data_IF_987171236279
#
_entry.id   IF_987171236279
#
_cell.length_a   1.000
_cell.length_b   1.000
_cell.length_c   1.000
_cell.angle_alpha   90.00
_cell.angle_beta   90.00
_cell.angle_gamma   90.00
#
_symmetry.space_group_name_H-M   'P 1'
#
loop_
_entity.id
_entity.type
_entity.pdbx_description
1 polymer ?
#
# COMPACT_ATOMS: atom_id res chain seq x y z
N UNK A 1 -14.19 -51.51 27.56
CA UNK A 1 -12.92 -50.73 26.73
C UNK A 1 -12.97 -49.13 27.04
N UNK A 2 -12.23 -48.31 27.69
CA UNK A 2 -12.17 -46.63 28.07
C UNK A 2 -11.58 -46.44 26.65
N UNK A 3 -12.02 -45.10 26.36
CA UNK A 3 -12.35 -44.41 24.88
C UNK A 3 -10.55 -43.91 25.34
N UNK A 4 -9.52 -44.12 24.08
CA UNK A 4 -8.62 -43.58 23.83
C UNK A 4 -8.31 -42.03 23.97
N UNK A 5 -8.08 -41.72 25.07
CA UNK A 5 -8.26 -40.15 24.96
C UNK A 5 -6.46 -39.36 24.68
N UNK A 6 -5.98 -39.30 23.30
CA UNK A 6 -5.24 -38.85 22.51
C UNK A 6 -4.20 -37.64 23.63
N UNK A 7 -2.79 -38.33 23.99
CA UNK A 7 -2.42 -37.25 25.36
C UNK A 7 -2.31 -35.94 24.96
N UNK A 8 -2.45 -34.74 25.91
CA UNK A 8 -2.46 -33.69 25.64
C UNK A 8 -1.13 -32.83 24.71
N UNK A 9 -1.26 -32.57 23.92
CA UNK A 9 -0.30 -32.32 22.94
C UNK A 9 1.02 -31.33 24.10
N UNK A 10 2.52 -31.66 23.86
CA UNK A 10 3.39 -31.08 24.89
C UNK A 10 3.64 -29.66 24.50
N UNK A 11 3.59 -28.62 25.10
CA UNK A 11 4.03 -27.30 24.21
C UNK A 11 4.70 -27.20 23.35
N UNK A 12 5.92 -28.28 23.75
CA UNK A 12 6.87 -28.58 22.39
C UNK A 12 6.24 -29.04 20.95
N UNK A 13 5.18 -29.91 20.62
CA UNK A 13 4.28 -30.28 20.10
C UNK A 13 3.04 -29.29 19.43
N UNK A 14 2.60 -28.54 20.30
CA UNK A 14 1.37 -27.89 20.15
C UNK A 14 2.30 -26.41 19.25
N UNK A 15 3.68 -25.97 19.57
CA UNK A 15 4.67 -24.41 18.93
C UNK A 15 4.75 -25.26 17.42
N UNK A 16 4.96 -26.93 17.52
CA UNK A 16 5.61 -26.96 16.19
C UNK A 16 4.12 -27.17 15.01
N UNK A 17 3.40 -27.66 15.66
CA UNK A 17 2.21 -27.14 15.17
C UNK A 17 1.30 -25.98 14.60
N UNK A 18 1.90 -25.50 14.85
CA UNK A 18 1.18 -23.69 14.98
C UNK A 18 2.12 -23.05 13.93
N UNK A 19 3.57 -23.36 14.17
CA UNK A 19 4.66 -22.53 13.11
C UNK A 19 4.74 -23.43 11.81
N UNK A 20 3.83 -25.09 11.95
CA UNK A 20 3.15 -25.37 10.30
C UNK A 20 2.26 -24.73 9.71
N UNK A 21 1.05 -24.51 10.64
CA UNK A 21 0.20 -23.70 9.74
C UNK A 21 0.36 -22.55 9.48
N UNK A 22 1.00 -21.16 10.72
CA UNK A 22 1.47 -20.20 10.54
C UNK A 22 2.48 -20.24 8.67
N UNK A 23 3.35 -21.48 8.64
CA UNK A 23 4.21 -21.20 7.48
C UNK A 23 3.14 -21.54 6.20
N UNK A 24 1.85 -22.06 6.78
CA UNK A 24 1.05 -22.63 5.50
C UNK A 24 0.14 -21.28 5.12
N UNK A 25 -0.65 -20.95 6.10
CA UNK A 25 -1.02 -19.44 6.17
C UNK A 25 -0.11 -18.38 5.14
N UNK A 26 1.34 -18.08 5.48
CA UNK A 26 2.19 -16.88 5.04
C UNK A 26 2.02 -17.36 3.51
N UNK A 27 2.27 -18.69 2.97
CA UNK A 27 2.33 -18.86 2.00
C UNK A 27 0.71 -18.92 1.27
N UNK A 28 -0.28 -18.98 2.35
CA UNK A 28 -1.68 -18.69 1.32
C UNK A 28 -1.68 -17.12 1.01
N UNK A 29 -0.93 -16.34 2.04
CA UNK A 29 -0.87 -15.37 1.66
C UNK A 29 -0.15 -14.58 0.49
N UNK A 30 1.36 -15.20 0.16
CA UNK A 30 1.83 -15.12 -0.37
C UNK A 30 1.36 -15.22 -2.15
N UNK A 31 0.79 -16.25 -2.43
CA UNK A 31 -0.10 -16.05 -3.42
C UNK A 31 -1.27 -15.20 -3.79
N UNK A 32 -1.83 -14.84 -2.80
CA UNK A 32 -3.10 -13.53 -2.85
C UNK A 32 -2.13 -12.52 -3.14
N UNK A 33 -1.43 -12.10 -2.82
CA UNK A 33 -0.20 -11.13 -2.86
C UNK A 33 0.30 -10.70 -4.20
N UNK A 34 0.53 -12.26 -4.81
CA UNK A 34 1.25 -12.21 -6.10
C UNK A 34 0.05 -12.18 -7.26
N UNK A 35 -1.67 -12.72 -6.80
CA UNK A 35 -2.35 -12.07 -7.77
C UNK A 35 -2.88 -10.87 -7.75
N UNK A 36 -2.83 -10.17 -6.21
CA UNK A 36 -3.53 -8.68 -6.27
C UNK A 36 -1.85 -7.42 -7.37
N UNK A 37 -1.05 -8.16 -7.03
CA UNK A 37 0.31 -7.45 -8.07
C UNK A 37 -0.19 -7.95 -9.48
N UNK A 38 -0.85 -8.77 -9.79
CA UNK A 38 -1.63 -8.86 -11.69
C UNK A 38 -2.01 -8.20 -11.42
N UNK A 39 -3.02 -8.39 -10.83
CA UNK A 39 -4.17 -6.83 -10.73
C UNK A 39 -4.37 -6.01 -11.14
N UNK A 40 -2.88 -5.44 -9.30
CA UNK A 40 -2.46 -4.08 -10.03
C UNK A 40 -2.22 -3.62 -11.22
N UNK A 41 -0.91 -4.48 -11.70
CA UNK A 41 -0.39 -4.29 -13.66
C UNK A 41 -1.34 -4.25 -14.52
N UNK A 42 -2.57 -4.76 -14.24
CA UNK A 42 -3.50 -4.65 -15.43
C UNK A 42 -4.29 -3.52 -15.48
N UNK A 43 -4.86 -3.34 -14.18
CA UNK A 43 -5.24 -1.90 -13.54
C UNK A 43 -4.46 -0.74 -13.83
N UNK A 44 -3.20 -0.60 -13.76
CA UNK A 44 -2.49 0.45 -14.57
C UNK A 44 -2.43 0.14 -15.84
N UNK A 45 -2.24 -0.38 -16.44
CA UNK A 45 -2.27 -0.81 -17.65
C UNK A 45 -3.57 -0.36 -18.18
N UNK A 46 -4.64 -0.19 -18.40
CA UNK A 46 -5.80 -0.22 -18.33
C UNK A 46 -5.82 1.51 -17.78
N UNK A 47 -6.01 1.96 -16.70
CA UNK A 47 -5.56 3.32 -16.61
C UNK A 47 -5.15 4.18 -17.72
N UNK A 48 -4.02 3.34 -17.77
CA UNK A 48 -2.99 3.81 -18.78
C UNK A 48 -3.44 4.17 -20.36
N UNK A 49 -4.16 2.78 -20.92
CA UNK A 49 -4.85 3.17 -22.15
C UNK A 49 -6.38 3.72 -22.20
N UNK A 50 -6.72 3.87 -20.96
CA UNK A 50 -8.03 4.71 -21.09
C UNK A 50 -7.20 6.13 -20.87
N UNK A 51 -6.57 6.42 -20.27
CA UNK A 51 -6.01 8.34 -19.91
C UNK A 51 -5.41 8.63 -21.56
N UNK A 52 -5.31 7.43 -22.15
CA UNK A 52 -4.19 8.15 -23.91
C UNK A 52 -5.43 7.71 -24.69
N UNK A 53 -6.21 7.62 -24.89
CA UNK A 53 -7.78 7.60 -25.17
C UNK A 53 -8.36 9.24 -25.42
N UNK A 54 -8.47 9.91 -26.81
CA UNK A 54 -8.47 11.57 -27.04
C UNK A 54 -10.10 11.55 -26.49
N UNK A 55 -10.09 12.75 -25.76
CA UNK A 55 -12.04 13.46 -25.03
C UNK A 55 -11.63 12.70 -23.51
N UNK A 56 -10.89 12.50 -22.84
CA UNK A 56 -10.87 12.49 -21.14
C UNK A 56 -10.19 13.63 -20.53
N UNK A 57 -11.27 14.50 -19.62
CA UNK A 57 -10.72 15.56 -18.69
C UNK A 57 -10.55 14.52 -17.47
N UNK A 58 -10.14 15.03 -16.12
CA UNK A 58 -10.23 15.11 -14.51
C UNK A 58 -10.98 14.47 -14.56
N UNK A 59 -12.33 14.93 -14.75
CA UNK A 59 -13.50 13.89 -14.31
C UNK A 59 -14.34 13.07 -15.15
N UNK A 60 -13.42 12.10 -15.93
CA UNK A 60 -13.53 10.66 -16.90
C UNK A 60 -14.32 9.87 -15.20
N UNK A 61 -15.39 9.58 -15.43
CA UNK A 61 -15.83 8.25 -14.19
C UNK A 61 -15.24 7.12 -14.97
N UNK A 62 -14.88 6.47 -15.87
CA UNK A 62 -14.47 5.20 -16.46
C UNK A 62 -13.12 5.52 -15.59
N UNK A 63 -12.43 6.58 -15.76
CA UNK A 63 -10.93 6.69 -15.07
C UNK A 63 -10.69 6.78 -13.64
N UNK A 64 -12.06 7.53 -12.92
CA UNK A 64 -12.06 7.66 -11.89
C UNK A 64 -12.33 6.41 -11.22
N UNK A 65 -13.35 5.33 -11.89
CA UNK A 65 -13.44 3.77 -11.02
C UNK A 65 -12.63 2.86 -11.24
N UNK A 66 -11.20 3.02 -12.21
CA UNK A 66 -10.26 2.27 -11.99
C UNK A 66 -9.18 2.61 -11.51
N UNK A 67 -9.06 3.83 -11.20
CA UNK A 67 -8.37 4.32 -10.29
C UNK A 67 -8.84 4.33 -8.51
N UNK A 68 -9.85 4.21 -8.53
CA UNK A 68 -10.70 4.01 -7.13
C UNK A 68 -10.55 2.25 -7.19
N UNK A 69 -10.63 1.60 -7.78
CA UNK A 69 -9.80 -0.20 -7.90
C UNK A 69 -8.48 -0.07 -7.66
N UNK A 70 -7.78 0.68 -8.24
CA UNK A 70 -5.97 0.38 -8.16
C UNK A 70 -5.79 0.97 -6.53
N UNK A 71 -6.19 2.00 -5.79
CA UNK A 71 -6.14 2.22 -4.42
C UNK A 71 -6.63 0.72 -3.57
N UNK A 72 -8.34 0.74 -3.54
CA UNK A 72 -8.11 -0.65 -3.19
C UNK A 72 -7.67 -1.95 -3.42
N UNK A 73 -7.05 -1.92 -4.05
CA UNK A 73 -6.16 -2.87 -4.56
C UNK A 73 -4.52 -3.10 -3.85
N UNK A 74 -4.19 -1.63 -3.70
CA UNK A 74 -3.16 -1.59 -3.17
C UNK A 74 -3.58 -1.65 -1.60
N UNK A 75 -3.95 -1.29 -1.38
CA UNK A 75 -4.97 -0.94 0.62
C UNK A 75 -5.05 -2.48 0.87
N UNK A 76 -5.61 -3.31 0.07
CA UNK A 76 -5.83 -4.92 0.32
C UNK A 76 -4.29 -5.44 0.34
N UNK A 77 -3.14 -5.53 -0.47
CA UNK A 77 -1.86 -5.86 -0.61
C UNK A 77 -1.35 -5.36 1.26
N UNK A 78 -1.44 -4.46 1.23
CA UNK A 78 -0.92 -3.60 2.46
C UNK A 78 -1.81 -4.28 3.68
N UNK A 79 -3.10 -4.49 3.97
CA UNK A 79 -3.59 -5.50 5.06
C UNK A 79 -3.25 -6.88 4.61
N UNK A 80 -2.98 -7.39 4.00
CA UNK A 80 -2.51 -8.86 3.19
C UNK A 80 -1.25 -9.29 4.18
N UNK A 81 -0.23 -7.73 3.70
CA UNK A 81 1.56 -7.59 4.00
C UNK A 81 1.46 -7.49 5.75
N UNK A 82 0.67 -6.83 6.17
CA UNK A 82 0.62 -6.57 7.52
C UNK A 82 -0.25 -7.74 8.21
N UNK A 83 -1.03 -8.42 7.58
CA UNK A 83 -1.58 -10.30 8.75
C UNK A 83 -0.40 -10.92 8.14
N UNK A 84 0.13 -11.10 7.11
CA UNK A 84 1.34 -11.83 7.19
C UNK A 84 2.41 -11.67 7.92
N UNK A 85 2.55 -10.44 8.41
CA UNK A 85 3.84 -10.22 9.31
C UNK A 85 3.78 -10.27 10.97
N UNK A 86 2.32 -9.97 11.15
CA UNK A 86 0.99 -10.76 12.80
C UNK A 86 0.94 -12.00 12.22
N UNK A 87 0.52 -12.85 11.70
CA UNK A 87 0.77 -14.22 11.67
C UNK A 87 2.25 -14.77 12.27
N UNK A 88 3.47 -13.87 11.43
CA UNK A 88 4.62 -14.14 11.61
C UNK A 88 5.17 -14.19 12.75
N UNK A 89 4.71 -12.97 13.90
CA UNK A 89 5.05 -12.66 14.97
C UNK A 89 4.27 -13.65 16.20
N UNK A 90 2.83 -14.36 15.37
CA UNK A 90 2.53 -15.39 16.28
C UNK A 90 3.22 -16.64 16.03
N UNK A 91 3.68 -17.09 15.42
CA UNK A 91 4.84 -18.12 14.98
C UNK A 91 5.99 -17.93 16.34
N UNK A 92 6.63 -16.58 16.57
CA UNK A 92 7.33 -16.26 17.53
C UNK A 92 6.87 -16.30 18.70
N UNK A 93 5.62 -15.62 18.92
CA UNK A 93 4.90 -16.25 20.47
C UNK A 93 5.07 -17.24 20.56
N UNK A 94 4.31 -18.21 20.02
CA UNK A 94 3.92 -19.57 19.88
C UNK A 94 5.50 -20.51 20.33
N UNK A 95 6.77 -20.23 19.67
CA UNK A 95 8.04 -20.68 19.97
C UNK A 95 8.43 -19.94 21.42
N UNK A 96 8.00 -18.45 21.66
CA UNK A 96 8.65 -18.23 23.01
C UNK A 96 8.04 -18.96 24.08
N UNK A 97 6.15 -19.33 23.95
CA UNK A 97 5.78 -19.98 24.88
C UNK A 97 6.08 -20.91 25.20
N UNK A 98 6.39 -21.87 24.64
CA UNK A 98 7.29 -23.04 24.47
C UNK A 98 8.44 -23.30 25.22
N UNK A 99 9.25 -22.46 25.08
CA UNK A 99 10.14 -22.19 25.72
C UNK A 99 10.30 -22.31 26.70
N UNK A 100 9.07 -21.19 27.44
CA UNK A 100 8.88 -20.95 28.68
C UNK A 100 8.36 -21.92 29.67
N UNK A 101 7.25 -22.84 28.61
CA UNK A 101 7.15 -24.08 29.56
C UNK A 101 7.90 -24.98 29.72
N UNK A 102 8.81 -25.37 29.03
CA UNK A 102 10.29 -25.87 28.89
C UNK A 102 10.82 -25.10 30.26
N UNK A 103 11.33 -24.23 30.24
CA UNK A 103 11.65 -23.99 31.36
C UNK A 103 11.09 -24.10 32.45
N UNK A 104 10.08 -23.79 32.83
CA UNK A 104 8.96 -23.92 34.08
C UNK A 104 9.04 -25.56 34.23
N UNK A 105 9.08 -26.45 33.47
CA UNK A 105 9.00 -27.93 33.44
C UNK A 105 10.99 -28.27 34.07
N UNK A 106 11.47 -27.40 33.31
CA UNK A 106 12.80 -27.82 34.21
C UNK A 106 13.19 -27.09 35.18
N UNK A 107 12.29 -25.99 35.83
CA UNK A 107 12.53 -25.63 37.50
C UNK A 107 12.12 -26.35 38.07
N UNK A 108 10.81 -26.74 37.49
CA UNK A 108 9.50 -27.66 38.63
C UNK A 108 10.68 -29.34 38.90
N UNK A 109 11.38 -29.72 37.76
CA UNK A 109 12.53 -30.88 38.67
C UNK A 109 13.10 -30.14 38.86
N UNK A 110 14.09 -29.38 38.80
CA UNK A 110 15.45 -28.82 39.59
C UNK A 110 14.84 -28.94 41.20
N UNK A 111 13.23 -28.39 41.07
CA UNK A 111 12.96 -27.31 42.79
C UNK A 111 12.17 -29.43 43.50
N UNK A 112 11.71 -29.76 42.46
CA UNK A 112 11.53 -31.24 43.04
C UNK A 112 12.73 -32.30 43.38
N UNK A 113 14.04 -31.89 42.78
CA UNK A 113 15.20 -32.37 42.84
C UNK A 113 15.99 -31.70 44.64
N UNK A 114 15.92 -30.08 44.39
CA UNK A 114 16.17 -29.64 45.58
C UNK A 114 15.29 -29.86 46.58
N UNK A 115 13.92 -30.21 46.72
CA UNK A 115 13.17 -30.42 47.94
C UNK A 115 14.08 -31.15 48.79
N UNK A 116 14.87 -32.04 48.41
CA UNK A 116 15.59 -32.80 49.59
C UNK A 116 17.00 -32.28 49.85
N UNK A 117 16.98 -30.77 49.94
CA UNK A 117 18.43 -30.12 49.87
C UNK A 117 18.17 -28.47 50.45
N UNK A 118 17.44 -28.57 51.64
CA UNK A 118 16.40 -27.19 52.32
C UNK A 118 16.11 -25.67 51.31
N UNK A 119 15.07 -25.36 51.43
CA UNK A 119 14.65 -24.81 50.70
C UNK A 119 15.03 -23.15 50.83
N UNK A 120 16.02 -22.70 50.30
CA UNK A 120 15.83 -20.88 50.24
C UNK A 120 16.54 -20.30 48.73
N UNK A 121 16.25 -20.54 47.78
CA UNK A 121 16.15 -19.17 46.40
C UNK A 121 15.17 -19.14 46.12
N UNK A 122 13.92 -18.44 46.61
CA UNK A 122 13.07 -16.89 46.32
C UNK A 122 12.29 -17.65 45.48
N UNK A 123 11.72 -18.72 45.21
CA UNK A 123 10.40 -19.03 44.04
C UNK A 123 9.44 -18.59 44.23
N UNK A 124 9.06 -17.62 45.03
CA UNK A 124 8.07 -16.91 45.79
C UNK A 124 8.39 -15.81 44.76
N UNK A 125 9.80 -15.07 44.62
CA UNK A 125 9.68 -13.56 43.62
C UNK A 125 9.63 -14.11 42.27
N UNK A 126 10.77 -15.36 42.49
CA UNK A 126 10.15 -15.49 40.71
C UNK A 126 8.83 -15.24 39.84
N UNK A 127 8.04 -16.25 40.76
CA UNK A 127 6.69 -16.10 40.68
C UNK A 127 6.06 -15.07 40.36
N UNK A 128 6.37 -14.61 41.25
CA UNK A 128 5.54 -12.54 41.24
C UNK A 128 6.00 -12.13 40.07
N UNK A 129 7.52 -11.75 39.94
CA UNK A 129 7.77 -11.29 38.67
C UNK A 129 7.70 -11.71 37.00
N UNK A 130 7.17 -12.94 37.58
CA UNK A 130 6.67 -13.83 35.65
C UNK A 130 5.03 -13.46 35.93
N UNK A 131 4.08 -13.47 37.06
CA UNK A 131 3.08 -12.66 36.82
C UNK A 131 2.91 -11.35 36.27
N UNK A 132 3.90 -10.37 36.95
CA UNK A 132 4.25 -8.95 36.41
C UNK A 132 4.09 -8.80 35.04
N UNK A 133 5.27 -9.67 34.50
CA UNK A 133 5.73 -9.94 33.22
C UNK A 133 4.57 -10.10 31.84
N UNK A 134 3.68 -10.80 32.41
CA UNK A 134 2.52 -11.20 31.61
C UNK A 134 1.70 -10.30 31.72
N UNK A 135 1.37 -9.75 32.92
CA UNK A 135 0.57 -8.66 32.80
C UNK A 135 1.14 -7.52 31.96
N UNK A 136 2.09 -7.38 32.35
CA UNK A 136 2.82 -5.94 31.24
C UNK A 136 2.88 -6.45 29.44
N UNK A 137 3.18 -7.65 29.15
CA UNK A 137 3.05 -8.17 27.82
C UNK A 137 1.52 -8.14 27.52
N UNK A 138 0.75 -8.60 28.03
CA UNK A 138 -0.82 -8.25 27.84
C UNK A 138 -1.32 -6.97 27.88
N UNK A 139 -0.89 -5.88 28.87
CA UNK A 139 -1.12 -4.75 28.38
C UNK A 139 -0.33 -4.12 27.09
N UNK A 140 0.76 -5.00 26.74
CA UNK A 140 1.75 -4.31 25.57
C UNK A 140 0.72 -4.89 24.36
N UNK A 141 0.65 -6.08 24.30
CA UNK A 141 -0.48 -6.71 22.78
C UNK A 141 -1.67 -5.78 22.83
N UNK A 142 -2.04 -5.46 24.25
CA UNK A 142 -3.76 -4.72 24.08
C UNK A 142 -3.59 -2.83 23.61
N UNK A 143 -2.26 -2.44 23.86
CA UNK A 143 -2.13 -1.24 22.84
C UNK A 143 -1.72 -1.32 21.40
N UNK A 144 -0.89 -2.61 21.23
CA UNK A 144 -0.72 -2.55 19.81
C UNK A 144 -1.94 -2.95 18.71
N UNK A 145 -2.99 -3.62 20.00
CA UNK A 145 -4.23 -3.71 18.88
C UNK A 145 -5.40 -2.43 18.91
N UNK A 146 -5.46 -1.78 19.89
CA UNK A 146 -5.84 -0.32 19.92
C UNK A 146 -5.58 0.78 19.53
N UNK A 147 -3.78 0.17 19.00
CA UNK A 147 -3.31 0.94 17.47
C UNK A 147 -3.36 1.06 16.53
N UNK A 148 -3.70 -0.10 16.25
CA UNK A 148 -4.11 -0.77 15.00
C UNK A 148 -5.59 -0.51 14.77
N UNK A 149 -6.44 -0.73 15.22
CA UNK A 149 -7.67 -0.40 15.14
C UNK A 149 -8.08 1.11 14.82
N UNK A 150 -7.54 2.06 15.71
CA UNK A 150 -7.79 3.27 15.73
C UNK A 150 -7.05 4.23 14.24
N UNK A 151 -5.72 3.45 13.84
CA UNK A 151 -5.18 3.23 12.37
C UNK A 151 -6.02 3.03 11.59
N UNK A 152 -6.33 1.88 11.28
CA UNK A 152 -7.69 0.89 10.45
C UNK A 152 -8.58 1.79 10.47
N UNK A 153 -9.63 2.45 11.56
CA UNK A 153 -10.62 3.46 11.30
C UNK A 153 -10.51 4.78 10.82
N UNK A 154 -9.89 5.19 11.09
CA UNK A 154 -8.80 6.51 10.12
C UNK A 154 -8.49 6.30 8.66
N UNK A 155 -8.46 5.22 7.87
CA UNK A 155 -8.34 4.99 6.55
C UNK A 155 -9.54 4.41 6.08
N UNK A 156 -10.73 4.61 6.10
CA UNK A 156 -11.56 3.49 5.32
C UNK A 156 -12.63 4.10 4.64
N UNK A 157 -12.93 5.67 4.82
CA UNK A 157 -14.13 6.09 4.05
C UNK A 157 -14.11 7.61 3.20
N UNK A 158 -13.11 8.49 3.75
CA UNK A 158 -13.05 9.26 2.64
C UNK A 158 -11.63 10.08 2.09
N UNK A 159 -10.65 9.04 3.03
CA UNK A 159 -9.24 9.26 1.81
C UNK A 159 -9.05 8.34 0.90
N UNK A 160 -10.18 7.01 1.05
CA UNK A 160 -9.98 6.79 -0.81
C UNK A 160 -10.20 7.07 -1.93
N UNK A 161 -11.06 8.54 -2.00
CA UNK A 161 -11.94 8.93 -2.91
C UNK A 161 -10.52 9.91 -3.15
N UNK A 162 -9.95 10.89 -1.86
CA UNK A 162 -9.10 12.08 -2.03
C UNK A 162 -7.68 10.63 -2.55
N UNK A 163 -7.62 9.49 -2.41
CA UNK A 163 -6.09 9.45 -3.13
C UNK A 163 -6.04 8.62 -4.44
N UNK A 164 -7.92 8.46 -4.63
CA UNK A 164 -8.02 7.94 -6.07
C UNK A 164 -7.67 8.93 -7.16
N UNK A 165 -8.23 10.62 -6.47
CA UNK A 165 -8.14 11.94 -7.16
C UNK A 165 -7.01 12.12 -7.52
N UNK A 166 -5.76 11.99 -6.95
CA UNK A 166 -4.17 12.17 -6.45
C UNK A 166 -3.87 11.19 -7.10
N UNK A 167 -4.40 9.89 -7.29
CA UNK A 167 -3.77 8.88 -8.01
C UNK A 167 -4.04 9.33 -9.64
N UNK A 168 -4.74 9.59 -9.97
CA UNK A 168 -5.62 10.05 -11.20
C UNK A 168 -4.93 11.00 -11.68
N UNK A 169 -4.68 11.58 -11.18
CA UNK A 169 -3.35 13.69 -10.93
C UNK A 169 -2.15 12.58 -11.29
N UNK A 170 -1.49 11.94 -10.30
CA UNK A 170 -0.16 11.33 -10.75
C UNK A 170 -0.37 10.90 -12.28
N UNK A 171 -0.91 9.97 -12.51
CA UNK A 171 -0.89 9.04 -13.50
C UNK A 171 -1.17 9.96 -15.08
N UNK A 172 -1.88 10.81 -14.81
CA UNK A 172 -2.19 11.93 -15.99
C UNK A 172 -0.87 12.67 -16.07
N UNK A 173 -0.14 13.12 -15.12
CA UNK A 173 0.76 14.20 -15.41
C UNK A 173 2.14 13.34 -15.81
N UNK A 174 2.36 12.16 -15.27
CA UNK A 174 2.89 11.40 -15.63
C UNK A 174 2.91 10.58 -17.34
N UNK A 175 1.85 10.71 -17.83
CA UNK A 175 1.56 10.40 -19.36
C UNK A 175 1.52 11.58 -20.05
N UNK A 176 1.33 12.97 -19.42
CA UNK A 176 1.62 14.77 -20.18
C UNK A 176 2.95 14.25 -20.37
N UNK A 177 3.61 14.37 -19.51
CA UNK A 177 5.40 14.40 -19.62
C UNK A 177 5.83 13.40 -20.73
N UNK A 178 5.35 11.82 -20.60
CA UNK A 178 5.66 10.80 -21.49
C UNK A 178 5.13 11.24 -22.99
N UNK A 179 4.25 11.86 -22.85
CA UNK A 179 4.08 12.48 -24.32
C UNK A 179 4.36 13.88 -24.89
N UNK A 180 4.99 14.58 -23.77
CA UNK A 180 5.72 15.73 -24.15
C UNK A 180 7.19 15.38 -24.40
N UNK A 181 8.00 14.70 -23.67
CA UNK A 181 8.95 13.91 -24.20
C UNK A 181 9.66 12.85 -25.65
N UNK A 182 7.90 12.46 -25.82
CA UNK A 182 8.03 11.85 -27.58
C UNK A 182 7.75 12.61 -28.19
N UNK A 183 7.40 14.07 -28.24
CA UNK A 183 7.38 15.07 -29.29
C UNK A 183 8.27 15.98 -29.07
N UNK A 184 8.85 15.95 -28.22
CA UNK A 184 10.66 16.60 -28.01
C UNK A 184 11.59 15.82 -29.15
N UNK A 185 11.48 14.78 -28.76
CA UNK A 185 12.38 13.13 -29.78
C UNK A 185 11.96 13.75 -31.07
N UNK A 186 10.77 14.06 -31.37
CA UNK A 186 10.20 13.98 -32.49
C UNK A 186 10.20 15.75 -33.56
N UNK A 187 11.52 15.93 -33.20
CA UNK A 187 11.68 17.29 -33.96
C UNK A 187 12.08 17.35 -35.40
N UNK A 188 10.80 17.69 -35.51
CA UNK A 188 10.45 17.58 -37.13
C UNK A 188 11.18 18.78 -37.35
N UNK A 189 12.00 18.53 -38.46
CA UNK A 189 12.20 19.89 -39.03
C UNK A 189 11.18 20.82 -39.52
N UNK A 190 10.82 21.87 -39.21
CA UNK A 190 10.30 22.84 -39.89
C UNK A 190 10.98 23.69 -40.79
N UNK A 191 10.75 22.70 -41.95
CA UNK A 191 11.27 22.83 -42.98
C UNK A 191 10.63 24.03 -43.91
N UNK A 192 10.88 25.29 -43.18
CA UNK A 192 10.06 26.41 -43.84
C UNK A 192 10.60 26.35 -45.12
N UNK A 193 9.73 26.78 -46.31
CA UNK A 193 10.44 26.87 -47.71
C UNK A 193 10.87 27.99 -48.03
N UNK A 194 11.61 28.33 -48.40
CA UNK A 194 13.08 29.46 -48.32
C UNK A 194 11.81 30.42 -49.49
N UNK A 195 11.83 31.22 -48.83
CA UNK A 195 11.73 32.57 -49.57
C UNK A 195 12.32 32.86 -51.05
N UNK A 196 11.19 33.50 -51.70
CA UNK A 196 11.39 33.51 -53.07
C UNK A 196 11.22 35.31 -52.97
N UNK A 197 12.70 35.48 -53.83
CA UNK A 197 12.69 37.25 -53.74
C UNK A 197 11.72 37.23 -55.48
N UNK A 198 10.46 38.31 -55.30
CA UNK A 198 10.07 38.84 -56.34
C UNK A 198 10.11 40.70 -56.29
N UNK A 199 10.76 40.76 -57.26
CA UNK A 199 10.86 41.71 -57.79
C UNK A 199 9.43 42.31 -58.33
N UNK A 200 9.25 43.49 -57.24
CA UNK A 200 8.00 43.81 -57.92
C UNK A 200 8.58 45.80 -58.27
N UNK A 201 8.45 45.70 -59.70
CA UNK A 201 8.55 47.42 -60.28
C UNK A 201 7.16 48.07 -60.08
N UNK A 202 7.36 49.69 -59.80
CA UNK A 202 6.52 50.41 -59.61
C UNK A 202 6.19 51.04 -60.88
N UNK A 203 5.08 50.89 -61.23
CA UNK A 203 4.00 52.09 -61.83
C UNK A 203 3.07 52.63 -61.39
N UNK A 204 2.43 53.73 -61.76
CA UNK A 204 1.16 54.30 -61.76
C UNK A 204 -0.15 53.91 -62.16
N UNK A 205 -2.08 54.09 -61.63
CA UNK A 205 -2.86 53.88 -61.56
C UNK A 205 -4.09 54.33 -60.79
N UNK A 206 -4.22 55.09 -60.39
CA UNK A 206 -5.72 55.83 -60.58
C UNK A 206 -6.67 55.56 -59.10
N UNK A 207 -6.64 55.73 -58.36
CA UNK A 207 -7.67 56.71 -57.34
C UNK A 207 -9.19 56.33 -57.00
N UNK A 208 -9.28 56.95 -55.81
CA UNK A 208 -10.85 57.11 -55.47
C UNK A 208 -11.66 55.99 -54.68
N UNK A 209 -11.61 55.76 -53.51
CA UNK A 209 -12.37 55.59 -52.43
C UNK A 209 -11.65 55.04 -50.32
N UNK A 210 -11.68 56.30 -49.75
CA UNK A 210 -11.60 56.21 -48.89
C UNK A 210 -11.20 57.59 -48.01
N UNK A 211 -12.16 58.72 -48.02
CA UNK A 211 -12.46 59.05 -46.70
C UNK A 211 -13.03 59.53 -45.70
N UNK A 212 -13.51 59.20 -44.31
CA UNK A 212 -13.49 59.80 -43.19
C UNK A 212 -13.99 59.11 -42.21
N UNK A 213 -12.90 58.64 -41.46
CA UNK A 213 -13.19 57.73 -40.01
C UNK A 213 -12.81 59.12 -39.34
N UNK A 214 -12.10 59.85 -39.20
CA UNK A 214 -11.58 61.20 -38.12
C UNK A 214 -12.74 62.36 -38.10
N UNK A 215 -13.58 62.98 -39.41
CA UNK A 215 -14.63 63.98 -38.47
C UNK A 215 -15.67 63.07 -37.78
N UNK A 216 -15.99 61.98 -37.52
CA UNK A 216 -16.83 61.25 -36.65
C UNK A 216 -16.22 61.09 -35.05
N UNK A 217 -14.98 61.69 -34.46
CA UNK A 217 -14.53 61.50 -33.23
C UNK A 217 -15.30 62.84 -32.76
N UNK A 218 -14.96 64.20 -33.54
CA UNK A 218 -14.83 65.68 -33.19
C UNK A 218 -16.30 66.34 -33.17
N UNK A 219 -17.22 65.55 -33.28
CA UNK A 219 -18.68 65.99 -33.02
C UNK A 219 -19.74 65.47 -31.49
N UNK A 220 -18.66 65.26 -30.58
CA UNK A 220 -19.41 64.86 -29.16
C UNK A 220 -19.02 66.25 -27.89
#
# INVERSE_FOLDING_TARGET
MLPWRKPKPTAKEAARETKREVRSAQRGIDRELRELERQERTLLADIKKRAKTGGITKNDSALKALSKQLVHTRGQKDRLQESKSQIGSMALKATAMSSQVAAAQAVGKVTQAMGNANQAVDIKKLSAQMGEFMRQNEMMDLKEDLFNDALADAFDGDEVEEEADAVTDQILAELGLELSGKMEGLNVPSAAPPVAEEEVVEDDGISSNIPDLQSRLNAL
#
